data_IF_641824207891
#
_entry.id   IF_641824207891
#
_cell.length_a   1.000
_cell.length_b   1.000
_cell.length_c   1.000
_cell.angle_alpha   90.00
_cell.angle_beta   90.00
_cell.angle_gamma   90.00
#
_symmetry.space_group_name_H-M   'P 1'
#
loop_
_entity.id
_entity.type
_entity.pdbx_description
1 polymer ?
#
# COMPACT_ATOMS: atom_id res chain seq x y z
N UNK A 1 13.18 16.54 -0.14
CA UNK A 1 14.12 15.52 0.60
C UNK A 1 13.67 14.51 0.87
N UNK A 2 14.34 13.32 1.19
CA UNK A 2 14.10 11.78 1.15
C UNK A 2 12.78 11.16 1.95
N UNK A 3 13.76 11.99 3.28
CA UNK A 3 13.32 11.68 4.86
C UNK A 3 11.41 12.43 4.73
N UNK A 4 11.00 13.58 4.39
CA UNK A 4 9.70 14.44 4.12
C UNK A 4 8.95 13.44 3.34
N UNK A 5 9.31 13.32 2.07
CA UNK A 5 8.38 12.04 0.59
C UNK A 5 8.03 11.50 1.68
N UNK A 6 9.31 10.18 1.92
CA UNK A 6 8.80 8.95 2.36
C UNK A 6 7.96 8.93 3.60
N UNK A 7 7.89 9.77 4.57
CA UNK A 7 7.15 9.58 5.48
C UNK A 7 5.63 10.11 5.65
N UNK A 8 5.71 11.11 4.92
CA UNK A 8 3.85 11.75 4.54
C UNK A 8 3.35 11.10 3.69
N UNK A 9 3.76 10.29 2.49
CA UNK A 9 3.26 9.08 1.50
C UNK A 9 2.79 7.79 2.45
N UNK A 10 3.76 7.40 2.87
CA UNK A 10 3.75 6.30 4.25
C UNK A 10 2.80 6.11 4.69
N UNK A 11 2.19 7.37 5.51
CA UNK A 11 1.72 7.35 6.55
C UNK A 11 0.24 7.42 5.60
N UNK A 12 0.07 8.34 5.21
CA UNK A 12 -1.42 8.38 4.16
C UNK A 12 -1.88 6.67 3.60
N UNK A 13 -0.68 5.97 3.08
CA UNK A 13 -0.99 4.78 2.49
C UNK A 13 -1.92 3.68 3.75
N UNK A 14 -0.72 3.93 5.11
CA UNK A 14 -1.40 2.94 6.12
C UNK A 14 -2.32 3.71 6.52
N UNK A 15 -2.96 5.09 6.82
CA UNK A 15 -4.00 5.21 7.26
C UNK A 15 -5.02 5.03 6.31
N UNK A 16 -5.36 5.25 4.69
CA UNK A 16 -6.12 4.61 3.64
C UNK A 16 -6.24 3.19 3.61
N UNK A 17 -5.50 2.42 4.21
CA UNK A 17 -5.58 1.16 3.91
C UNK A 17 -6.56 0.50 5.15
N UNK A 18 -6.01 1.09 6.16
CA UNK A 18 -6.69 0.80 7.66
C UNK A 18 -8.13 1.63 7.31
N UNK A 19 -8.42 2.12 6.96
CA UNK A 19 -9.88 3.00 6.53
C UNK A 19 -10.73 2.00 5.49
N UNK A 20 -10.15 1.34 4.47
CA UNK A 20 -10.89 0.77 3.60
C UNK A 20 -11.25 -0.48 3.96
N UNK A 21 -10.15 -1.61 4.82
CA UNK A 21 -10.33 -2.06 5.47
C UNK A 21 -11.21 -2.56 6.72
N UNK A 22 -11.64 -1.38 7.46
CA UNK A 22 -12.84 -1.20 8.99
C UNK A 22 -14.01 -0.69 7.71
N UNK A 23 -13.65 -0.55 6.61
CA UNK A 23 -15.23 -0.41 5.51
C UNK A 23 -15.57 -1.38 5.36
N UNK A 24 -14.77 -2.19 4.98
CA UNK A 24 -14.79 -3.91 4.26
C UNK A 24 -14.83 -4.90 5.50
N UNK A 25 -15.34 -5.81 6.21
CA UNK A 25 -14.98 -6.47 7.11
C UNK A 25 -14.43 -8.14 6.85
N UNK A 26 -15.03 -8.36 5.51
CA UNK A 26 -14.67 -9.42 4.84
C UNK A 26 -13.12 -9.32 4.21
N UNK A 27 -13.03 -8.25 3.64
CA UNK A 27 -11.54 -7.86 3.41
C UNK A 27 -10.73 -8.19 4.79
N UNK A 28 -11.15 -7.65 5.90
CA UNK A 28 -10.22 -7.26 6.98
C UNK A 28 -10.30 -8.94 7.61
N UNK A 29 -11.19 -9.22 7.38
CA UNK A 29 -10.99 -10.76 8.47
C UNK A 29 -9.92 -11.74 7.46
N UNK A 30 -10.21 -11.47 6.09
CA UNK A 30 -9.33 -12.91 5.17
C UNK A 30 -8.13 -12.26 5.88
N UNK A 31 -7.43 -11.27 5.51
CA UNK A 31 -6.02 -10.44 6.00
C UNK A 31 -5.94 -10.89 7.79
N UNK A 32 -6.97 -10.77 8.60
CA UNK A 32 -6.16 -11.51 9.59
C UNK A 32 -6.14 -13.06 9.87
N UNK A 33 -6.87 -13.82 9.17
CA UNK A 33 -7.01 -15.27 9.00
C UNK A 33 -5.62 -15.60 8.45
N UNK A 34 -5.50 -14.86 7.02
CA UNK A 34 -3.54 -15.19 6.50
C UNK A 34 -2.56 -14.96 7.65
N UNK A 35 -2.84 -13.40 8.63
CA UNK A 35 -1.70 -13.77 9.27
C UNK A 35 -1.78 -14.45 10.52
N UNK A 36 -3.24 -15.32 10.62
CA UNK A 36 -3.45 -15.91 11.90
C UNK A 36 -2.15 -17.31 11.94
N UNK A 37 -2.90 -17.53 10.25
CA UNK A 37 -2.34 -18.89 9.56
C UNK A 37 -0.73 -18.85 9.10
N UNK A 38 0.16 -17.46 8.92
CA UNK A 38 1.88 -17.82 8.72
C UNK A 38 2.14 -17.41 9.80
N UNK A 39 1.70 -16.25 10.18
CA UNK A 39 2.83 -15.67 11.42
C UNK A 39 2.43 -15.90 13.14
N UNK A 40 0.72 -16.23 13.06
CA UNK A 40 0.58 -16.81 14.65
C UNK A 40 0.38 -15.43 15.37
N UNK A 41 -0.16 -15.56 16.55
CA UNK A 41 -0.31 -14.62 17.84
C UNK A 41 0.35 -14.39 18.54
N UNK A 42 1.64 -15.26 18.52
CA UNK A 42 2.93 -15.27 19.75
C UNK A 42 3.90 -14.40 19.66
N UNK A 43 3.81 -13.35 17.97
CA UNK A 43 5.05 -12.86 17.66
C UNK A 43 4.88 -11.86 16.52
N UNK A 44 5.49 -10.70 16.38
CA UNK A 44 5.30 -10.07 15.51
C UNK A 44 5.80 -10.22 13.98
N UNK A 45 5.11 -9.76 13.11
CA UNK A 45 5.23 -10.03 11.48
C UNK A 45 6.80 -9.51 10.94
N UNK A 46 7.96 -10.51 10.66
CA UNK A 46 9.13 -10.28 10.03
C UNK A 46 9.01 -9.97 8.75
N UNK A 47 10.07 -9.66 8.00
CA UNK A 47 10.26 -9.36 6.48
C UNK A 47 10.00 -10.82 5.75
N UNK A 48 10.51 -11.67 6.39
CA UNK A 48 10.48 -12.69 5.72
C UNK A 48 9.14 -13.62 5.53
N UNK A 49 8.33 -13.23 6.48
CA UNK A 49 6.74 -13.98 6.40
C UNK A 49 6.06 -12.90 4.88
N UNK A 50 6.66 -11.57 4.81
CA UNK A 50 5.92 -10.95 4.11
C UNK A 50 5.46 -12.11 2.43
N UNK A 51 6.47 -12.90 1.97
CA UNK A 51 6.19 -13.85 1.13
C UNK A 51 4.81 -14.51 0.57
N UNK A 52 4.38 -14.75 1.89
CA UNK A 52 3.23 -16.00 2.24
C UNK A 52 1.99 -14.71 2.49
N UNK A 53 2.39 -13.54 2.78
CA UNK A 53 1.30 -12.96 3.00
C UNK A 53 0.79 -12.08 1.66
N UNK A 54 0.37 -12.65 1.04
CA UNK A 54 -0.01 -12.34 -0.14
C UNK A 54 -1.31 -11.89 -0.65
N UNK A 55 -2.40 -12.08 0.43
CA UNK A 55 -3.75 -11.39 0.97
C UNK A 55 -3.76 -9.64 1.24
N UNK A 56 -2.42 -10.20 2.13
CA UNK A 56 -2.52 -8.22 2.71
C UNK A 56 -1.30 -7.47 2.14
N UNK A 57 -0.81 -8.16 0.99
CA UNK A 57 -0.13 -7.19 -0.04
C UNK A 57 -0.62 -7.01 -1.54
N UNK A 58 -2.03 -7.96 -1.44
CA UNK A 58 -3.18 -7.39 -2.23
C UNK A 58 -3.60 -5.94 -1.73
N UNK A 59 -4.04 -6.61 -0.48
CA UNK A 59 -5.33 -5.26 0.13
C UNK A 59 -4.26 -4.44 -0.07
N UNK A 60 -3.35 -3.89 0.38
CA UNK A 60 -2.45 -2.54 0.44
C UNK A 60 -2.38 -2.34 -0.98
N UNK A 61 -2.20 -2.96 -1.91
CA UNK A 61 -1.82 -2.67 -3.57
C UNK A 61 -3.39 -2.23 -4.12
N UNK A 62 -4.42 -2.92 -3.68
CA UNK A 62 -5.66 -2.32 -4.19
C UNK A 62 -6.06 -0.94 -3.03
N UNK A 63 -5.88 -0.40 -2.07
CA UNK A 63 -5.74 0.36 -1.18
C UNK A 63 -5.12 1.46 -2.09
N UNK A 64 -4.07 1.51 -2.48
CA UNK A 64 -3.26 2.34 -3.29
C UNK A 64 -3.82 2.52 -4.77
N UNK A 65 -4.32 1.33 -5.31
CA UNK A 65 -5.11 1.93 -6.59
C UNK A 65 -6.47 2.75 -6.41
N UNK A 66 -7.32 2.47 -5.18
CA UNK A 66 -8.15 3.10 -5.23
C UNK A 66 -8.33 4.30 -4.47
N UNK A 67 -7.40 4.63 -3.91
CA UNK A 67 -6.89 6.03 -3.15
C UNK A 67 -5.35 6.05 -3.01
N UNK A 68 -4.73 6.56 -3.94
CA UNK A 68 -3.37 6.90 -3.83
C UNK A 68 -2.74 7.90 -3.00
N UNK A 69 -2.31 8.03 -2.21
CA UNK A 69 -1.91 8.97 -1.46
C UNK A 69 -1.14 10.59 -2.11
N UNK A 70 -0.88 10.30 -2.89
CA UNK A 70 -1.13 11.94 -4.11
C UNK A 70 -2.06 11.25 -5.52
N UNK A 71 -2.89 12.72 -6.04
CA UNK A 71 -3.29 12.75 -6.89
C UNK A 71 -2.66 12.75 -8.57
N UNK A 72 -1.34 12.92 -7.76
CA UNK A 72 -0.62 13.48 -9.31
C UNK A 72 1.14 12.86 -8.58
N UNK A 73 1.16 12.34 -9.70
CA UNK A 73 2.70 11.84 -8.94
C UNK A 73 3.42 13.21 -9.53
N UNK A 74 4.83 13.20 -9.31
CA UNK A 74 5.79 14.52 -9.28
C UNK A 74 5.66 14.72 -10.51
N UNK A 75 6.04 16.19 -11.12
CA UNK A 75 5.85 16.75 -12.13
C UNK A 75 7.12 16.82 -12.97
N UNK A 76 6.96 15.88 -14.62
CA UNK A 76 7.67 16.08 -15.39
C UNK A 76 7.63 16.48 -16.22
N UNK A 77 9.25 17.13 -16.94
CA UNK A 77 9.40 17.99 -18.37
C UNK A 77 10.12 17.18 -19.05
N UNK A 78 10.13 17.68 -20.11
CA UNK A 78 10.93 16.60 -21.47
C UNK A 78 12.18 18.02 -21.33
N UNK A 79 13.00 17.42 -21.43
CA UNK A 79 14.48 17.92 -21.62
C UNK A 79 14.53 18.78 -22.66
N UNK A 80 14.11 17.97 -24.26
CA UNK A 80 14.15 18.52 -25.55
C UNK A 80 13.11 18.43 -25.75
N UNK A 81 12.82 18.89 -27.12
CA UNK A 81 11.68 18.83 -27.97
C UNK A 81 10.95 17.76 -28.29
N UNK A 82 9.87 17.13 -27.46
CA UNK A 82 9.04 16.10 -28.01
C UNK A 82 7.33 15.79 -28.46
N UNK A 83 7.33 15.20 -29.19
CA UNK A 83 6.28 15.20 -29.82
C UNK A 83 5.36 14.28 -29.39
N UNK A 84 4.11 13.66 -28.15
CA UNK A 84 3.31 12.70 -27.72
C UNK A 84 2.33 12.89 -28.38
N UNK A 85 1.64 11.67 -28.83
CA UNK A 85 0.62 11.74 -29.77
C UNK A 85 0.57 11.99 -31.28
N UNK A 86 1.83 12.10 -31.53
CA UNK A 86 2.12 12.79 -33.01
C UNK A 86 1.75 14.27 -33.69
#
# INVERSE_FOLDING_TARGET
SMITSGKDTTAAAMIRTMYLLLLHPNALKKVQEELDHHVGKERIVNESDLNNLVYLQAAIKESLRLGPPTPLLALRESIEDCQVGG
#
